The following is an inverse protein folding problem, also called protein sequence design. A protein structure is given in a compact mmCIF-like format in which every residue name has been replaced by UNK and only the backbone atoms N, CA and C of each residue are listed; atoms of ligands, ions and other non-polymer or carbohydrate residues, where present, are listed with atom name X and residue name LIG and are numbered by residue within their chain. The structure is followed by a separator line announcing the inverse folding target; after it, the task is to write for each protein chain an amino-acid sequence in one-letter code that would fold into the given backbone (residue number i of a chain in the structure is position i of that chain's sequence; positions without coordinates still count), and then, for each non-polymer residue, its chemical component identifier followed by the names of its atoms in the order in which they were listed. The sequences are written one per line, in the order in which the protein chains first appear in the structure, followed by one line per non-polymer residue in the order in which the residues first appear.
data_IF_280324730889
#
_entry.id   IF_280324730889
#
_cell.length_a   1.000
_cell.length_b   1.000
_cell.length_c   1.000
_cell.angle_alpha   90.00
_cell.angle_beta   90.00
_cell.angle_gamma   90.00
#
_symmetry.space_group_name_H-M   'P 1'
#
loop_
_entity.id
_entity.type
_entity.pdbx_description
1 polymer ?
#
# COMPACT_ATOMS: atom_id res chain seq x y z
N UNK A 1 4.21 -4.19 14.81
CA UNK A 1 3.35 -3.18 15.10
C UNK A 1 3.23 -3.77 13.39
N UNK A 2 1.47 -4.00 12.82
CA UNK A 2 0.80 -4.04 11.61
C UNK A 2 1.33 -2.54 10.83
N UNK A 3 2.30 -2.50 9.72
CA UNK A 3 2.26 -1.49 9.39
C UNK A 3 1.11 -1.82 7.93
N UNK A 4 -0.07 -2.00 8.18
CA UNK A 4 -1.31 -1.99 7.15
C UNK A 4 -2.35 -0.65 7.56
N UNK A 5 -2.45 0.18 8.24
CA UNK A 5 -3.33 0.83 8.79
C UNK A 5 -3.66 2.13 7.56
N UNK A 6 -2.69 2.74 7.30
CA UNK A 6 -2.68 3.53 6.18
C UNK A 6 -3.32 2.74 5.12
N UNK A 7 -3.37 1.78 4.59
CA UNK A 7 -3.78 0.34 3.45
C UNK A 7 -5.17 0.00 3.70
N UNK A 8 -5.83 -0.60 5.01
CA UNK A 8 -6.59 -0.32 5.76
C UNK A 8 -7.84 1.19 5.67
N UNK A 9 -7.30 1.89 6.49
CA UNK A 9 -7.84 3.41 5.54
C UNK A 9 -8.41 3.39 4.49
N UNK A 10 -7.37 3.33 3.64
CA UNK A 10 -7.26 3.47 1.86
C UNK A 10 -8.55 2.89 1.76
N UNK A 11 -8.80 1.44 1.94
CA UNK A 11 -9.17 0.43 1.36
C UNK A 11 -10.15 -0.70 2.34
N UNK A 12 -10.91 0.07 3.09
CA UNK A 12 -11.86 -0.50 3.85
C UNK A 12 -12.12 -1.91 3.52
N UNK A 13 -13.39 -2.13 2.78
CA UNK A 13 -13.28 -2.89 1.86
C UNK A 13 -12.74 -4.47 1.28
N UNK A 14 -11.56 -3.56 1.87
CA UNK A 14 -10.10 -4.65 1.37
C UNK A 14 -9.69 -5.37 2.71
N UNK A 15 -10.19 -5.00 3.69
CA UNK A 15 -9.43 -5.00 4.94
C UNK A 15 -8.71 -6.41 5.35
N UNK A 16 -10.09 -7.51 5.27
CA UNK A 16 -9.80 -8.73 5.37
C UNK A 16 -9.08 -9.53 4.70
N UNK A 17 -9.33 -9.04 3.18
CA UNK A 17 -7.88 -9.74 2.14
C UNK A 17 -6.82 -9.38 2.40
N UNK A 18 -6.17 -7.65 3.12
CA UNK A 18 -4.99 -7.16 2.90
C UNK A 18 -4.49 -7.89 4.29
N UNK A 19 -5.56 -7.94 5.22
CA UNK A 19 -4.90 -8.96 6.79
C UNK A 19 -4.46 -10.24 6.30
N UNK A 20 -5.28 -10.78 5.49
CA UNK A 20 -5.03 -12.28 5.29
C UNK A 20 -3.96 -12.66 4.41
N UNK A 21 -3.17 -11.59 3.60
CA UNK A 21 -2.27 -11.57 2.63
C UNK A 21 -0.86 -11.12 3.20
N UNK A 22 -0.57 -10.17 3.97
CA UNK A 22 0.01 -9.41 5.18
C UNK A 22 0.43 -10.52 6.18
N UNK A 23 -0.87 -12.05 6.35
CA UNK A 23 -0.31 -12.84 7.36
C UNK A 23 0.70 -13.97 6.96
N UNK A 24 0.73 -13.98 5.27
CA UNK A 24 0.82 -15.17 4.79
C UNK A 24 1.83 -15.31 3.89
N UNK A 25 2.42 -13.89 3.20
CA UNK A 25 3.04 -12.93 2.12
C UNK A 25 3.69 -12.62 2.72
N UNK A 26 5.18 -12.82 2.72
CA UNK A 26 6.31 -12.12 3.27
C UNK A 26 6.84 -10.56 2.36
N UNK A 27 6.42 -10.83 1.16
CA UNK A 27 6.67 -9.99 -0.38
C UNK A 27 5.86 -8.67 0.44
N UNK A 28 4.70 -9.55 0.47
CA UNK A 28 3.33 -8.13 0.68
C UNK A 28 3.81 -7.27 1.85
N UNK A 29 3.80 -7.86 2.68
CA UNK A 29 4.30 -7.60 3.93
C UNK A 29 5.50 -6.14 3.86
N UNK A 30 6.64 -6.56 3.06
CA UNK A 30 7.56 -5.72 2.29
C UNK A 30 7.13 -4.59 1.61
N UNK A 31 6.12 -4.62 0.93
CA UNK A 31 5.30 -3.58 0.04
C UNK A 31 4.60 -2.81 0.87
N UNK A 32 4.08 -3.48 2.02
CA UNK A 32 3.09 -2.70 2.81
C UNK A 32 4.02 -1.84 3.86
N UNK A 33 5.31 -2.89 4.07
CA UNK A 33 6.25 -1.46 5.04
C UNK A 33 6.57 -0.27 3.77
N UNK A 34 7.00 -0.37 2.78
CA UNK A 34 7.18 0.56 1.99
C UNK A 34 6.61 1.98 1.95
N UNK A 35 5.30 1.10 1.57
CA UNK A 35 3.97 1.90 1.78
C UNK A 35 4.17 3.00 2.83
N UNK A 36 4.11 3.04 3.79
CA UNK A 36 3.77 3.56 5.18
C UNK A 36 5.10 4.12 5.31
N UNK A 37 6.01 3.74 4.77
CA UNK A 37 7.60 4.61 4.98
C UNK A 37 7.43 5.60 3.80
N UNK A 38 6.83 5.48 2.77
CA UNK A 38 6.41 6.21 1.74
C UNK A 38 6.02 7.50 2.25
N UNK A 39 4.15 6.79 2.54
CA UNK A 39 3.45 7.83 3.22
C UNK A 39 3.65 8.31 4.42
N UNK A 40 4.55 8.40 5.37
CA UNK A 40 4.97 8.69 6.72
C UNK A 40 6.16 10.30 6.16
N UNK A 41 7.27 9.82 4.75
CA UNK A 41 7.56 10.93 4.00
C UNK A 41 7.21 11.59 3.59
N UNK A 42 5.90 11.48 3.09
CA UNK A 42 5.22 12.36 1.40
C UNK A 42 4.76 13.15 2.90
N UNK A 43 3.90 12.66 4.03
CA UNK A 43 3.55 13.49 5.17
C UNK A 43 4.44 14.13 5.81
N UNK A 44 5.31 14.28 6.01
CA UNK A 44 6.53 15.53 6.43
C UNK A 44 6.78 16.25 5.62
N UNK A 45 7.10 15.61 4.11
CA UNK A 45 7.32 16.79 3.40
C UNK A 45 6.15 17.58 3.19
N UNK A 46 4.74 17.00 3.20
CA UNK A 46 3.93 18.02 2.96
C UNK A 46 4.09 18.79 4.31
N UNK A 47 4.16 19.20 5.29
CA UNK A 47 4.44 20.69 6.18
C UNK A 47 5.86 20.81 6.17
N UNK A 48 6.46 20.62 5.33
CA UNK A 48 7.99 21.33 5.40
C UNK A 48 7.78 21.95 3.69
N UNK A 49 7.35 21.40 2.88
CA UNK A 49 8.10 21.44 1.76
C UNK A 49 6.69 22.67 1.13
N UNK A 50 7.24 23.72 0.40
CA UNK A 50 6.76 24.61 -0.32
C UNK A 50 5.46 24.12 -1.42
N UNK A 51 4.21 25.01 -1.52
CA UNK A 51 4.00 24.33 -3.29
C UNK A 51 4.41 24.31 -4.61
N UNK A 52 4.24 23.12 -4.61
CA UNK A 52 5.36 22.89 -6.07
C UNK A 52 6.28 22.04 -5.89
N UNK A 53 6.75 21.91 -4.72
CA UNK A 53 8.23 21.08 -4.35
C UNK A 53 7.51 19.72 -5.16
N UNK A 54 8.64 19.34 -6.37
CA UNK A 54 8.97 17.75 -7.52
C UNK A 54 8.86 17.03 -6.30
N UNK A 55 9.31 16.97 -5.10
CA UNK A 55 9.32 16.21 -4.33
C UNK A 55 7.83 15.05 -3.69
N UNK A 56 7.25 16.30 -3.47
CA UNK A 56 5.50 15.89 -3.13
C UNK A 56 5.08 14.93 -4.05
N UNK A 57 5.20 15.59 -5.67
CA UNK A 57 5.11 14.68 -6.80
C UNK A 57 5.40 13.08 -7.03
N UNK A 58 6.87 13.04 -6.26
CA UNK A 58 7.64 12.00 -7.02
C UNK A 58 7.00 11.20 -5.54
N UNK A 59 7.19 11.45 -4.37
CA UNK A 59 6.57 10.49 -3.27
C UNK A 59 4.82 10.27 -3.64
N UNK A 60 4.02 10.94 -4.30
CA UNK A 60 2.93 10.69 -4.54
C UNK A 60 2.66 9.63 -5.76
N UNK A 61 3.51 9.66 -6.29
CA UNK A 61 3.66 8.77 -7.60
C UNK A 61 4.08 7.78 -6.98
N UNK A 62 5.03 7.59 -6.46
CA UNK A 62 5.58 6.41 -5.72
C UNK A 62 4.60 5.82 -4.94
N UNK A 63 4.14 6.24 -4.06
CA UNK A 63 2.44 6.04 -3.42
C UNK A 63 1.65 5.24 -4.38
N UNK A 64 1.10 5.98 -5.32
CA UNK A 64 0.06 5.32 -6.26
C UNK A 64 0.91 4.16 -7.18
N UNK A 65 2.51 4.22 -7.33
CA UNK A 65 2.12 2.81 -7.79
C UNK A 65 2.59 1.37 -7.00
N UNK A 66 3.27 1.86 -5.46
CA UNK A 66 3.02 0.92 -4.31
C UNK A 66 1.14 0.41 -4.14
N UNK A 67 0.36 1.40 -4.58
CA UNK A 67 -1.29 0.98 -4.63
C UNK A 67 -1.62 -0.03 -5.51
N UNK A 68 -1.38 0.47 -6.52
CA UNK A 68 -1.40 -0.75 -7.66
C UNK A 68 -0.37 -1.62 -7.38
N UNK A 69 0.53 -2.19 -7.11
CA UNK A 69 0.77 -2.90 -6.71
C UNK A 69 0.48 -3.94 -5.74
N UNK A 70 -0.30 -3.25 -4.35
CA UNK A 70 -0.63 -4.27 -3.70
C UNK A 70 -1.88 -4.40 -4.05
N UNK A 71 -2.66 -3.41 -4.97
CA UNK A 71 -4.16 -4.07 -5.60
C UNK A 71 -4.25 -5.20 -6.55
N UNK A 72 -2.92 -5.43 -7.78
CA UNK A 72 -2.44 -6.16 -8.36
C UNK A 72 -1.95 -7.75 -7.58
N UNK A 73 -1.85 -7.47 -6.40
CA UNK A 73 -1.28 -8.51 -5.16
C UNK A 73 -2.42 -9.24 -4.71
N UNK A 74 -3.48 -8.10 -4.30
CA UNK A 74 -4.57 -9.15 -3.68
C UNK A 74 -5.80 -9.21 -4.76
N UNK A 75 -5.58 -9.01 -6.54
CA UNK A 75 -6.58 -9.63 -7.15
C UNK A 75 -6.13 -10.55 -7.50
N UNK A 76 -4.66 -10.68 -8.07
CA UNK A 76 -4.41 -11.83 -8.49
C UNK A 76 -4.48 -13.32 -7.05
N UNK A 77 -5.31 -13.18 -5.78
CA UNK A 77 -5.54 -14.11 -5.03
C UNK A 77 -7.02 -14.78 -5.69
N UNK A 78 -7.47 -13.50 -6.18
CA UNK A 78 -9.32 -13.82 -6.78
C UNK A 78 -8.84 -14.91 -7.67
N UNK A 79 -8.14 -14.69 -8.70
CA UNK A 79 -8.20 -15.39 -10.07
C UNK A 79 -7.22 -16.60 -9.47
N UNK A 80 -6.89 -17.45 -8.84
CA UNK A 80 -6.02 -18.82 -8.30
C UNK A 80 -6.85 -19.33 -7.25
N UNK A 81 -7.76 -18.63 -6.11
CA UNK A 81 -8.88 -19.74 -5.76
C UNK A 81 -10.35 -19.77 -6.22
N UNK A 82 -10.60 -19.59 -7.53
CA UNK A 82 -11.70 -20.14 -8.37
C UNK A 82 -11.54 -20.86 -9.63
N UNK A 83 -9.95 -22.02 -9.28
CA UNK A 83 -9.58 -23.10 -9.86
C UNK A 83 -10.09 -24.09 -9.12
N UNK A 84 -10.33 -23.81 -7.92
CA UNK A 84 -10.29 -24.92 -7.15
C UNK A 84 -12.09 -25.30 -6.18
N UNK A 85 -12.93 -25.68 -7.39
CA UNK A 85 -14.27 -25.90 -6.68
C UNK A 85 -14.78 -27.20 -8.17
#
# INVERSE_FOLDING_TARGET
MENIWSLVARFPERELDIRRRYARDAHFRAVCADYEEASTALAYWKKIAKEGDRKLAEYSNLLDELEVEILAQLDHHLTLNDRHN
#
